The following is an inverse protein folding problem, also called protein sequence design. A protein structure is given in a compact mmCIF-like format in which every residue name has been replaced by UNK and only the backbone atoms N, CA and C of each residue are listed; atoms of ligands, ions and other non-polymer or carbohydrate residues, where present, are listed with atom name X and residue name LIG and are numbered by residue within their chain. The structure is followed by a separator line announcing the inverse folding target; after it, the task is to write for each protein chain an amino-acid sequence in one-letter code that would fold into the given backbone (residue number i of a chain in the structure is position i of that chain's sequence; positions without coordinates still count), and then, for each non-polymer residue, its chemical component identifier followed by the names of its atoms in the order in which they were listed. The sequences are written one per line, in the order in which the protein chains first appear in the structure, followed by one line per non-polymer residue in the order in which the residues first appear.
data_IF_650352587583
#
_entry.id   IF_650352587583
#
_cell.length_a   1.000
_cell.length_b   1.000
_cell.length_c   1.000
_cell.angle_alpha   90.00
_cell.angle_beta   90.00
_cell.angle_gamma   90.00
#
_symmetry.space_group_name_H-M   'P 1'
#
loop_
_entity.id
_entity.type
_entity.pdbx_description
1 polymer ?
#
# COMPACT_ATOMS: atom_id res chain seq x y z
N UNK A 1 19.35 -19.56 -43.18
CA UNK A 1 18.27 -18.65 -43.22
C UNK A 1 17.30 -19.89 -41.77
N UNK A 2 17.69 -19.42 -40.44
CA UNK A 2 17.41 -20.02 -39.48
C UNK A 2 15.23 -19.06 -39.67
N UNK A 3 14.40 -19.84 -39.80
CA UNK A 3 13.25 -19.00 -40.19
C UNK A 3 12.57 -19.42 -38.35
N UNK A 4 12.18 -18.17 -37.89
CA UNK A 4 12.18 -17.80 -36.68
C UNK A 4 10.41 -17.66 -36.82
N UNK A 5 9.66 -18.70 -36.15
CA UNK A 5 7.97 -18.34 -35.96
C UNK A 5 7.79 -17.04 -35.87
N UNK A 6 6.86 -16.41 -37.11
CA UNK A 6 6.11 -15.22 -36.66
C UNK A 6 5.41 -15.65 -35.34
N UNK A 7 6.05 -14.51 -34.41
CA UNK A 7 5.06 -14.53 -32.76
C UNK A 7 3.63 -14.06 -33.23
N UNK A 8 2.45 -14.16 -33.07
CA UNK A 8 0.96 -13.65 -33.46
C UNK A 8 0.57 -13.11 -31.88
N UNK A 9 0.28 -12.42 -31.60
CA UNK A 9 -0.01 -11.55 -30.27
C UNK A 9 -1.10 -10.59 -30.05
N UNK A 10 -1.04 -9.90 -28.92
CA UNK A 10 -2.02 -8.97 -28.62
C UNK A 10 -1.01 -7.79 -27.83
N UNK A 11 -0.90 -6.72 -28.30
CA UNK A 11 -0.13 -5.46 -27.55
C UNK A 11 -0.96 -4.66 -26.89
N UNK A 12 -0.35 -4.41 -25.34
CA UNK A 12 -1.70 -3.90 -24.68
C UNK A 12 -1.81 -2.16 -25.09
N UNK A 13 -2.87 -1.78 -25.13
CA UNK A 13 -3.53 -1.03 -25.24
C UNK A 13 -2.59 0.65 -25.19
N UNK A 14 -2.15 0.54 -23.99
CA UNK A 14 -1.81 1.74 -22.89
C UNK A 14 0.16 2.13 -23.74
N UNK A 15 0.62 0.73 -23.66
CA UNK A 15 1.65 0.91 -24.74
C UNK A 15 2.00 1.40 -25.90
N UNK A 16 1.15 0.69 -26.80
CA UNK A 16 0.94 1.66 -28.44
C UNK A 16 0.77 3.18 -28.67
N UNK A 17 -0.54 3.30 -27.11
CA UNK A 17 -0.68 4.85 -26.85
C UNK A 17 0.26 5.19 -26.69
N UNK A 18 0.98 5.64 -25.67
CA UNK A 18 2.07 6.13 -24.49
C UNK A 18 3.49 5.73 -24.49
N UNK A 19 3.67 4.47 -25.52
CA UNK A 19 5.62 3.97 -25.05
C UNK A 19 5.92 3.97 -26.41
N UNK A 20 4.73 3.68 -27.17
CA UNK A 20 5.49 2.93 -28.99
C UNK A 20 6.02 4.47 -29.73
N UNK A 21 5.23 5.68 -29.55
CA UNK A 21 5.99 6.78 -30.31
C UNK A 21 7.77 7.25 -29.61
N UNK A 22 7.86 6.54 -28.58
CA UNK A 22 9.02 7.42 -27.68
C UNK A 22 10.24 6.62 -28.28
N UNK A 23 10.17 5.44 -29.01
CA UNK A 23 11.59 4.99 -30.37
C UNK A 23 11.53 6.13 -31.32
N UNK A 24 11.10 7.46 -31.48
CA UNK A 24 11.08 8.10 -32.32
C UNK A 24 11.23 9.43 -32.40
N UNK A 25 11.72 9.74 -30.86
CA UNK A 25 11.99 11.34 -30.13
C UNK A 25 12.84 11.98 -30.73
N UNK A 26 13.97 11.19 -31.96
CA UNK A 26 14.99 11.60 -33.06
C UNK A 26 14.12 12.09 -33.85
N UNK A 27 13.45 11.61 -34.44
CA UNK A 27 12.39 11.65 -35.71
C UNK A 27 11.00 12.40 -35.60
N UNK A 28 10.96 13.63 -35.16
CA UNK A 28 9.63 14.49 -35.01
C UNK A 28 7.98 14.15 -35.77
N UNK A 29 8.67 14.12 -37.23
CA UNK A 29 7.46 13.62 -38.09
C UNK A 29 7.10 12.71 -37.87
N UNK A 30 7.59 11.11 -37.95
CA UNK A 30 7.28 9.89 -37.71
C UNK A 30 6.20 9.67 -36.38
N UNK A 31 7.19 10.22 -35.11
CA UNK A 31 6.64 10.72 -33.83
C UNK A 31 5.16 11.10 -34.21
N UNK A 32 4.65 12.21 -34.94
CA UNK A 32 3.69 12.87 -34.72
C UNK A 32 2.71 12.53 -35.53
N UNK A 33 3.35 11.63 -36.74
CA UNK A 33 2.24 10.69 -37.56
C UNK A 33 2.12 9.59 -37.07
N UNK A 34 2.96 8.48 -36.32
CA UNK A 34 2.30 7.42 -35.41
C UNK A 34 1.01 8.23 -34.41
N UNK A 35 1.83 9.14 -33.33
CA UNK A 35 0.67 9.89 -32.36
C UNK A 35 -0.28 9.75 -33.06
N UNK A 36 -0.74 10.27 -34.10
CA UNK A 36 -1.90 10.95 -34.68
C UNK A 36 -2.99 9.64 -35.28
N UNK A 37 -1.79 8.95 -36.21
CA UNK A 37 -3.17 7.13 -36.57
C UNK A 37 -3.39 6.94 -35.41
N UNK A 38 -2.86 6.38 -34.38
CA UNK A 38 -2.98 5.36 -33.10
C UNK A 38 -3.73 6.17 -31.68
N UNK A 39 -4.55 7.80 -32.11
CA UNK A 39 -5.34 8.43 -30.94
C UNK A 39 -6.44 8.22 -30.89
N UNK A 40 -6.75 7.70 -29.77
CA UNK A 40 -8.31 7.45 -29.43
C UNK A 40 -9.31 8.25 -30.51
N UNK A 41 -9.20 9.39 -30.28
CA UNK A 41 -10.17 10.62 -31.56
C UNK A 41 -9.63 10.43 -32.71
N UNK A 42 -8.58 9.60 -33.24
CA UNK A 42 -8.65 9.12 -34.54
C UNK A 42 -8.71 7.65 -35.02
N UNK A 43 -8.47 7.29 -34.44
CA UNK A 43 -9.01 5.76 -34.41
C UNK A 43 -9.70 5.10 -34.60
N UNK A 44 -10.77 5.52 -33.57
CA UNK A 44 -12.14 5.75 -33.63
C UNK A 44 -13.59 6.09 -35.21
N UNK A 45 -12.24 7.45 -35.45
CA UNK A 45 -12.85 7.63 -36.98
C UNK A 45 -13.94 6.17 -37.77
N UNK A 46 -14.82 6.99 -38.36
CA UNK A 46 -15.24 5.99 -39.88
C UNK A 46 -14.60 5.83 -40.83
N UNK A 47 -13.18 6.31 -41.22
CA UNK A 47 -12.41 6.95 -42.50
C UNK A 47 -11.56 6.11 -41.63
N UNK A 48 -11.19 5.40 -40.62
CA UNK A 48 -9.43 4.91 -40.14
C UNK A 48 -9.01 4.02 -41.00
N UNK A 49 -8.74 3.48 -41.38
CA UNK A 49 -8.32 2.29 -41.76
C UNK A 49 -8.04 0.87 -41.09
N UNK A 50 -8.76 1.08 -39.81
CA UNK A 50 -8.64 -0.13 -38.68
C UNK A 50 -10.46 -0.59 -38.64
N UNK A 51 -11.06 0.31 -39.53
CA UNK A 51 -12.60 0.04 -39.48
C UNK A 51 -12.92 -0.37 -40.44
N UNK A 52 -12.70 -2.06 -40.77
CA UNK A 52 -12.91 -2.93 -41.76
C UNK A 52 -14.23 -2.55 -42.24
N UNK A 53 -14.86 -2.78 -41.57
CA UNK A 53 -16.72 -3.53 -41.65
C UNK A 53 -17.66 -2.22 -41.09
N UNK A 54 -17.10 -0.80 -40.80
CA UNK A 54 -18.23 0.23 -40.68
C UNK A 54 -18.51 0.03 -39.49
N UNK A 55 -18.07 -0.74 -38.51
CA UNK A 55 -18.41 -1.36 -37.35
C UNK A 55 -18.13 -0.64 -36.00
N UNK A 56 -16.84 0.36 -36.12
CA UNK A 56 -15.91 1.06 -35.76
C UNK A 56 -14.48 0.03 -35.64
N UNK A 57 -13.82 0.89 -34.65
CA UNK A 57 -12.28 0.06 -34.43
C UNK A 57 -12.32 -1.11 -33.90
N UNK A 58 -11.79 -2.11 -34.28
CA UNK A 58 -11.93 -3.14 -33.41
C UNK A 58 -10.14 -3.28 -32.40
N UNK A 59 -10.51 -3.61 -31.55
CA UNK A 59 -9.91 -3.48 -30.56
C UNK A 59 -10.25 -5.57 -29.83
N UNK A 60 -9.10 -5.85 -28.99
CA UNK A 60 -9.44 -7.25 -27.89
C UNK A 60 -9.88 -6.90 -26.44
N UNK A 61 -10.21 -6.92 -25.73
CA UNK A 61 -10.64 -7.24 -24.32
C UNK A 61 -10.21 -8.71 -23.83
N UNK A 62 -8.80 -8.58 -23.21
CA UNK A 62 -7.92 -9.41 -22.85
C UNK A 62 -8.37 -9.93 -21.50
N UNK A 63 -8.46 -11.27 -20.66
CA UNK A 63 -8.11 -11.27 -19.42
C UNK A 63 -6.69 -12.13 -18.89
N UNK A 64 -6.38 -11.75 -17.82
CA UNK A 64 -4.97 -12.31 -17.74
C UNK A 64 -5.58 -13.86 -16.34
N UNK A 65 -5.05 -14.35 -15.92
CA UNK A 65 -4.74 -15.12 -14.76
C UNK A 65 -5.58 -14.94 -13.86
N UNK A 66 -5.24 -13.57 -13.13
CA UNK A 66 -5.90 -13.29 -11.82
C UNK A 66 -6.83 -12.19 -12.08
N UNK A 67 -7.55 -12.42 -13.35
CA UNK A 67 -8.97 -12.09 -13.30
C UNK A 67 -8.95 -10.36 -14.38
N UNK A 68 -7.69 -9.83 -14.20
CA UNK A 68 -7.65 -8.57 -14.47
C UNK A 68 -7.90 -8.49 -16.10
N UNK A 69 -7.94 -7.21 -16.81
CA UNK A 69 -8.46 -6.81 -18.11
C UNK A 69 -7.83 -5.77 -18.55
N UNK A 70 -7.84 -6.31 -19.45
CA UNK A 70 -6.50 -5.36 -20.57
C UNK A 70 -7.40 -4.91 -21.76
N UNK A 71 -7.49 -4.12 -22.58
CA UNK A 71 -7.72 -3.56 -24.10
C UNK A 71 -6.74 -3.55 -24.60
N UNK A 72 -6.42 -4.42 -25.84
CA UNK A 72 -5.65 -4.58 -26.68
C UNK A 72 -5.35 -4.96 -28.03
N UNK A 73 -4.36 -4.06 -28.44
CA UNK A 73 -4.47 -3.77 -30.19
C UNK A 73 -3.65 -5.59 -30.68
N UNK A 74 -4.15 -6.14 -31.92
CA UNK A 74 -4.13 -6.78 -32.93
C UNK A 74 -2.21 -6.88 -33.11
N UNK A 75 -1.50 -7.72 -33.19
CA UNK A 75 -0.17 -8.03 -33.26
C UNK A 75 -0.25 -7.59 -35.25
N UNK A 76 -1.69 -7.79 -36.40
CA UNK A 76 -1.91 -7.65 -37.02
C UNK A 76 -2.24 -5.94 -37.42
N UNK A 77 -2.81 -5.47 -36.56
CA UNK A 77 -3.14 -4.23 -36.37
C UNK A 77 -1.58 -3.17 -36.31
N UNK A 78 -1.11 -3.78 -35.76
CA UNK A 78 0.30 -3.03 -35.33
C UNK A 78 0.86 -2.73 -36.76
N UNK A 79 1.19 -4.48 -36.96
CA UNK A 79 2.00 -4.69 -38.40
C UNK A 79 1.18 -3.52 -39.66
N UNK A 80 0.20 -3.55 -39.86
CA UNK A 80 -0.58 -2.45 -40.72
C UNK A 80 -0.28 -1.33 -40.49
N UNK A 81 -0.37 -0.91 -39.33
CA UNK A 81 -0.06 0.63 -39.18
C UNK A 81 1.57 1.14 -39.66
N UNK A 82 2.38 0.27 -39.51
CA UNK A 82 3.62 0.11 -39.83
C UNK A 82 3.46 0.51 -41.34
N UNK A 83 3.06 -0.40 -42.40
CA UNK A 83 2.77 -0.35 -43.32
C UNK A 83 2.13 1.07 -43.78
N UNK A 84 0.79 1.41 -43.42
CA UNK A 84 0.38 2.11 -43.61
C UNK A 84 1.10 3.69 -43.62
N UNK A 85 1.43 3.85 -42.88
CA UNK A 85 2.34 5.24 -42.39
C UNK A 85 3.34 5.21 -43.58
N UNK A 86 4.30 4.12 -44.07
CA UNK A 86 5.00 3.88 -44.78
C UNK A 86 4.62 4.45 -46.36
N UNK A 87 3.09 3.82 -46.48
CA UNK A 87 2.87 3.85 -48.01
C UNK A 87 2.35 5.40 -48.04
N UNK A 88 1.77 6.07 -47.44
CA UNK A 88 1.12 7.94 -46.98
C UNK A 88 2.39 8.38 -46.48
N UNK A 89 3.37 7.70 -47.33
CA UNK A 89 4.77 8.86 -47.41
C UNK A 89 5.49 9.56 -45.59
N UNK A 90 5.28 8.94 -44.10
CA UNK A 90 5.43 9.58 -43.11
C UNK A 90 6.47 9.59 -42.80
N UNK A 91 7.13 8.08 -43.47
CA UNK A 91 8.05 7.51 -42.96
C UNK A 91 9.57 6.88 -43.77
N UNK A 92 9.41 8.34 -44.84
CA UNK A 92 10.85 8.09 -45.61
C UNK A 92 11.01 6.74 -46.43
N UNK A 93 9.83 6.03 -46.57
CA UNK A 93 9.76 4.97 -47.48
C UNK A 93 10.32 3.56 -46.55
N UNK A 94 10.50 3.91 -45.79
CA UNK A 94 10.68 2.70 -44.45
C UNK A 94 9.99 2.25 -43.19
N UNK A 95 9.88 1.05 -42.92
CA UNK A 95 9.15 0.64 -41.96
C UNK A 95 9.34 0.88 -40.91
N UNK A 96 8.90 1.39 -39.81
CA UNK A 96 8.82 1.81 -38.39
C UNK A 96 9.27 0.36 -37.44
N UNK A 97 9.92 0.32 -36.36
CA UNK A 97 10.16 -0.52 -35.73
C UNK A 97 8.71 -0.91 -34.92
N UNK A 98 8.64 -2.77 -34.69
CA UNK A 98 7.82 -2.81 -34.12
C UNK A 98 8.06 -2.66 -32.71
N UNK A 99 7.09 -2.65 -31.81
CA UNK A 99 6.88 -2.19 -30.37
C UNK A 99 7.66 -3.43 -29.58
N UNK A 100 8.62 -3.08 -28.32
CA UNK A 100 8.60 -3.84 -27.56
C UNK A 100 8.19 -5.10 -27.05
N UNK A 101 8.95 -6.47 -27.51
CA UNK A 101 7.95 -7.72 -26.86
C UNK A 101 7.45 -7.77 -25.88
N UNK A 102 7.88 -7.48 -24.80
CA UNK A 102 7.51 -7.27 -23.28
C UNK A 102 5.74 -6.60 -23.20
N UNK A 103 5.11 -6.26 -24.52
CA UNK A 103 4.42 -5.35 -24.48
C UNK A 103 3.19 -6.11 -25.37
N UNK A 104 3.77 -7.76 -25.70
CA UNK A 104 2.88 -8.70 -26.37
C UNK A 104 2.53 -9.55 -25.15
N UNK A 105 1.06 -9.77 -25.48
CA UNK A 105 0.27 -10.94 -24.65
C UNK A 105 0.57 -12.40 -25.75
N UNK A 106 0.33 -13.19 -25.19
CA UNK A 106 -0.31 -14.15 -25.88
C UNK A 106 -1.68 -15.36 -25.56
N UNK A 107 -2.38 -15.99 -26.16
CA UNK A 107 -3.63 -16.72 -26.13
C UNK A 107 -2.87 -17.99 -25.11
N UNK A 108 -3.39 -18.24 -24.05
CA UNK A 108 -2.16 -19.67 -23.86
C UNK A 108 -1.64 -19.50 -22.67
N UNK A 109 -0.79 -18.48 -22.57
CA UNK A 109 0.06 -18.11 -21.76
C UNK A 109 0.12 -17.03 -20.48
N UNK A 110 -0.07 -15.90 -21.66
CA UNK A 110 -0.15 -14.44 -20.52
C UNK A 110 -1.83 -14.14 -20.72
N UNK A 111 -2.99 -14.83 -21.60
CA UNK A 111 -3.77 -14.03 -21.53
C UNK A 111 -5.05 -15.87 -21.44
N UNK A 112 -5.46 -15.78 -20.54
CA UNK A 112 -6.77 -16.94 -20.23
C UNK A 112 -7.81 -16.84 -21.09
N UNK A 113 -8.90 -15.62 -21.17
CA UNK A 113 -9.62 -15.45 -22.48
C UNK A 113 -9.40 -14.03 -23.26
N UNK A 114 -10.05 -14.06 -24.77
CA UNK A 114 -9.49 -12.78 -25.17
C UNK A 114 -10.66 -13.07 -26.04
N UNK A 115 -11.27 -11.82 -26.58
CA UNK A 115 -12.37 -11.30 -27.20
C UNK A 115 -12.71 -10.13 -27.81
N UNK A 116 -12.90 -9.89 -29.53
CA UNK A 116 -13.12 -9.08 -29.97
C UNK A 116 -14.30 -7.79 -29.21
N UNK A 117 -13.72 -6.67 -29.65
CA UNK A 117 -14.60 -5.15 -29.02
C UNK A 117 -14.18 -4.66 -30.09
N UNK A 118 -15.86 -3.28 -30.38
CA UNK A 118 -15.56 -2.65 -31.57
C UNK A 118 -15.94 -1.30 -31.06
N UNK A 119 -15.61 -0.09 -31.10
CA UNK A 119 -15.67 0.91 -30.81
C UNK A 119 -15.92 2.04 -32.50
N UNK A 120 -16.59 3.00 -31.87
CA UNK A 120 -17.26 3.40 -33.07
C UNK A 120 -17.38 5.23 -33.02
N UNK A 121 -16.80 5.89 -31.86
CA UNK A 121 -16.66 6.58 -30.59
C UNK A 121 -15.94 7.20 -30.02
N UNK A 122 -15.13 8.10 -29.99
CA UNK A 122 -13.91 7.97 -28.86
C UNK A 122 -14.80 8.00 -27.40
N UNK A 123 -16.02 8.47 -27.09
CA UNK A 123 -16.64 8.09 -25.94
C UNK A 123 -16.48 7.14 -25.00
N UNK A 124 -17.08 6.14 -26.20
CA UNK A 124 -17.21 4.31 -25.73
C UNK A 124 -15.77 3.59 -25.98
N UNK A 125 -15.01 4.41 -26.30
CA UNK A 125 -13.31 3.69 -26.39
C UNK A 125 -13.10 4.01 -24.66
N UNK A 126 -13.11 5.55 -24.28
CA UNK A 126 -13.11 5.71 -23.23
C UNK A 126 -13.16 5.34 -22.01
N UNK A 127 -14.76 5.17 -22.09
CA UNK A 127 -15.86 4.64 -21.32
C UNK A 127 -15.41 2.91 -20.43
N UNK A 128 -14.87 2.27 -21.99
CA UNK A 128 -14.26 0.51 -21.87
C UNK A 128 -13.16 0.82 -21.20
N UNK A 129 -12.06 1.68 -21.06
CA UNK A 129 -11.19 1.89 -20.49
C UNK A 129 -11.08 2.47 -19.03
N UNK A 130 -12.05 3.17 -18.80
CA UNK A 130 -12.32 3.36 -17.67
C UNK A 130 -12.93 2.21 -16.70
N UNK A 131 -14.04 1.98 -17.10
CA UNK A 131 -14.49 0.19 -16.79
C UNK A 131 -13.48 -0.68 -16.19
N UNK A 132 -12.04 -1.10 -17.33
CA UNK A 132 -11.10 -1.98 -17.50
C UNK A 132 -10.85 -1.76 -15.70
N UNK A 133 -9.92 -0.12 -15.96
CA UNK A 133 -9.52 0.98 -14.63
C UNK A 133 -10.43 0.31 -13.18
N UNK A 134 -11.22 0.30 -13.52
CA UNK A 134 -12.62 -0.02 -12.38
C UNK A 134 -12.26 -1.62 -12.09
N UNK A 135 -12.64 -2.39 -13.19
CA UNK A 135 -12.95 -3.72 -12.83
C UNK A 135 -11.39 -3.90 -11.66
N UNK A 136 -10.16 -3.55 -12.58
CA UNK A 136 -8.58 -3.99 -12.03
C UNK A 136 -8.69 -3.44 -10.78
N UNK A 137 -8.86 -2.15 -10.36
CA UNK A 137 -8.80 -1.67 -8.84
C UNK A 137 -10.18 -2.20 -8.26
N UNK A 138 -11.10 -2.95 -8.25
CA UNK A 138 -11.87 -4.07 -7.88
C UNK A 138 -10.95 -5.01 -7.08
N UNK A 139 -10.74 -5.62 -8.28
CA UNK A 139 -9.83 -7.29 -8.28
C UNK A 139 -8.72 -6.83 -7.18
N UNK A 140 -8.25 -5.59 -6.86
CA UNK A 140 -6.86 -5.65 -6.40
C UNK A 140 -6.95 -5.37 -4.87
N UNK A 141 -8.42 -4.39 -4.74
CA UNK A 141 -9.28 -4.38 -3.23
C UNK A 141 -9.69 -5.83 -2.51
N UNK A 142 -10.10 -6.73 -3.25
CA UNK A 142 -10.71 -7.81 -2.88
C UNK A 142 -9.19 -8.98 -2.63
N UNK A 143 -8.34 -8.57 -3.67
CA UNK A 143 -6.99 -9.63 -3.46
C UNK A 143 -6.38 -8.85 -2.00
N UNK A 144 -6.20 -7.44 -1.51
CA UNK A 144 -5.85 -6.92 -0.74
C UNK A 144 -6.33 -7.23 0.49
N UNK A 145 -7.58 -7.22 0.58
CA UNK A 145 -8.57 -7.40 1.72
C UNK A 145 -8.55 -9.25 2.19
N UNK A 146 -8.17 -10.14 1.47
CA UNK A 146 -7.92 -11.20 1.58
C UNK A 146 -6.84 -11.76 1.90
N UNK A 147 -5.49 -10.97 1.57
CA UNK A 147 -4.35 -10.92 2.36
C UNK A 147 -4.38 -10.34 3.17
N UNK A 148 -4.78 -9.09 3.54
CA UNK A 148 -4.72 -8.42 5.18
C UNK A 148 -5.67 -9.63 6.28
N UNK A 149 -6.63 -10.33 5.70
CA UNK A 149 -7.20 -11.40 6.51
C UNK A 149 -6.38 -12.41 6.83
N UNK A 150 -5.48 -12.81 6.21
CA UNK A 150 -4.97 -13.47 6.44
C UNK A 150 -3.40 -13.37 7.38
N UNK A 151 -2.98 -12.07 6.91
CA UNK A 151 -1.88 -11.63 7.87
C UNK A 151 -2.50 -11.06 8.89
N UNK A 152 -3.67 -10.56 9.32
CA UNK A 152 -4.67 -10.35 10.95
C UNK A 152 -4.68 -11.41 11.49
N UNK A 153 -5.00 -12.53 10.75
CA UNK A 153 -5.00 -14.34 11.59
C UNK A 153 -3.89 -14.73 11.79
N UNK A 154 -2.15 -14.14 11.17
CA UNK A 154 -0.93 -14.65 11.20
C UNK A 154 -0.31 -14.39 12.12
N UNK A 155 -0.68 -12.71 13.02
CA UNK A 155 -0.57 -11.54 13.50
C UNK A 155 -0.61 -12.47 15.00
N UNK A 156 -2.45 -12.52 15.04
CA UNK A 156 -3.16 -12.91 16.23
C UNK A 156 -2.29 -14.04 16.82
N UNK A 157 -2.47 -15.16 15.98
CA UNK A 157 -1.77 -16.15 16.15
C UNK A 157 -0.35 -16.42 16.86
N UNK A 158 0.44 -15.77 16.46
CA UNK A 158 2.00 -15.06 16.41
C UNK A 158 1.87 -14.67 18.07
N UNK A 159 1.15 -13.79 18.46
CA UNK A 159 1.16 -13.00 19.75
C UNK A 159 0.37 -13.88 20.55
N UNK A 160 -0.85 -14.84 20.11
CA UNK A 160 -1.21 -15.63 21.22
C UNK A 160 -0.54 -16.72 21.67
N UNK A 161 0.48 -16.90 20.73
CA UNK A 161 2.07 -17.75 21.21
C UNK A 161 2.60 -17.27 22.45
N UNK A 162 2.31 -16.09 22.59
CA UNK A 162 3.16 -15.14 23.65
C UNK A 162 4.56 -15.27 23.48
N UNK A 163 5.31 -15.65 22.45
CA UNK A 163 6.32 -15.48 21.68
C UNK A 163 7.50 -14.31 21.44
N UNK A 164 8.52 -14.42 21.86
CA UNK A 164 9.05 -12.78 21.26
C UNK A 164 9.33 -11.42 21.77
N UNK A 165 9.56 -10.81 21.17
CA UNK A 165 9.19 -9.56 21.63
C UNK A 165 8.62 -8.47 20.37
N UNK A 166 7.65 -7.54 21.49
CA UNK A 166 6.89 -6.93 20.25
C UNK A 166 7.22 -5.26 20.45
N UNK A 167 7.98 -4.57 19.73
CA UNK A 167 8.01 -3.68 19.58
C UNK A 167 7.50 -2.52 18.56
N UNK A 168 6.17 -1.65 19.47
CA UNK A 168 5.91 0.04 19.00
C UNK A 168 6.90 0.67 18.64
N UNK A 169 7.24 1.39 17.82
CA UNK A 169 8.73 2.52 17.62
C UNK A 169 7.66 3.84 16.75
N UNK A 170 7.75 5.08 17.23
CA UNK A 170 7.05 5.96 16.60
C UNK A 170 8.06 7.25 16.38
N UNK A 171 8.67 7.82 15.60
CA UNK A 171 9.21 9.25 15.39
C UNK A 171 8.55 9.92 15.28
N UNK A 172 8.55 11.31 15.75
CA UNK A 172 8.51 12.98 15.50
C UNK A 172 9.75 13.93 14.33
N UNK A 173 9.46 14.28 13.73
CA UNK A 173 10.26 15.35 12.93
C UNK A 173 10.12 16.85 13.33
N UNK A 174 10.34 17.13 12.86
CA UNK A 174 10.08 19.17 13.32
C UNK A 174 9.45 19.24 12.49
N UNK A 175 8.50 19.67 12.01
CA UNK A 175 7.05 19.94 10.99
C UNK A 175 7.66 21.26 9.98
N UNK A 176 8.47 22.05 9.95
CA UNK A 176 9.49 22.90 9.19
C UNK A 176 10.39 22.22 8.26
N UNK A 177 10.99 21.28 8.82
CA UNK A 177 12.04 20.44 8.20
C UNK A 177 11.81 19.12 8.25
N UNK A 178 11.78 18.53 7.41
CA UNK A 178 11.72 16.86 7.17
C UNK A 178 12.46 16.03 7.44
N UNK A 179 14.06 16.92 7.87
CA UNK A 179 15.06 15.98 8.03
C UNK A 179 15.48 15.84 9.46
N UNK A 180 14.91 16.28 9.82
CA UNK A 180 15.56 16.61 11.65
C UNK A 180 14.70 15.98 12.58
N UNK A 181 14.84 14.70 12.91
CA UNK A 181 14.31 14.38 13.98
C UNK A 181 14.27 14.79 15.32
N UNK A 182 13.19 14.53 15.50
CA UNK A 182 13.13 15.09 17.27
C UNK A 182 13.18 14.52 18.37
N UNK A 183 12.67 13.71 18.14
CA UNK A 183 12.29 12.20 19.13
C UNK A 183 11.87 11.24 18.90
N UNK A 184 11.91 10.42 19.11
CA UNK A 184 11.48 8.72 19.16
C UNK A 184 10.58 8.13 20.41
N UNK A 185 9.95 7.52 20.33
CA UNK A 185 8.93 6.87 21.41
C UNK A 185 9.60 4.94 21.12
N UNK A 186 9.45 4.48 22.10
CA UNK A 186 9.67 2.53 22.27
C UNK A 186 8.70 2.00 23.42
N UNK A 187 7.99 1.76 22.82
CA UNK A 187 7.23 0.62 23.91
C UNK A 187 7.18 -0.77 23.50
N UNK A 188 7.40 -1.89 24.15
CA UNK A 188 7.41 -3.52 24.11
C UNK A 188 6.67 -4.00 25.42
N UNK A 189 6.71 -4.98 24.44
CA UNK A 189 5.84 -6.09 25.37
C UNK A 189 6.66 -7.41 25.09
N UNK A 190 7.39 -8.36 26.15
CA UNK A 190 7.99 -9.46 26.49
C UNK A 190 6.94 -10.38 27.27
N UNK A 191 7.55 -11.92 26.70
CA UNK A 191 6.00 -12.87 27.58
C UNK A 191 7.49 -13.71 28.38
N UNK A 192 7.42 -13.43 29.43
CA UNK A 192 8.33 -14.20 31.19
C UNK A 192 7.51 -15.04 31.37
N UNK A 193 7.23 -16.57 31.48
CA UNK A 193 6.84 -17.56 32.65
C UNK A 193 5.09 -17.17 31.69
N UNK A 194 4.68 -16.46 30.97
CA UNK A 194 3.11 -16.75 30.18
C UNK A 194 2.90 -14.95 30.51
N UNK A 195 3.84 -14.81 31.51
CA UNK A 195 3.50 -13.36 31.96
C UNK A 195 3.66 -11.85 31.02
N UNK A 196 3.02 -11.51 30.90
CA UNK A 196 3.60 -9.89 30.20
C UNK A 196 4.64 -9.25 30.79
N UNK A 197 5.87 -8.80 30.09
CA UNK A 197 6.63 -7.54 30.72
C UNK A 197 6.48 -6.69 29.70
N UNK A 198 5.92 -4.77 30.34
CA UNK A 198 5.97 -4.03 29.22
C UNK A 198 6.83 -3.23 29.80
N UNK A 199 7.33 -2.17 28.56
CA UNK A 199 8.74 -1.21 28.93
C UNK A 199 8.07 -0.10 27.73
N UNK A 200 8.25 0.93 28.56
CA UNK A 200 7.75 2.55 27.62
C UNK A 200 9.07 3.56 27.77
N UNK A 201 9.93 4.20 26.55
CA UNK A 201 10.53 4.83 26.70
C UNK A 201 10.21 5.99 25.70
N UNK A 202 10.99 6.70 26.12
CA UNK A 202 11.00 8.45 25.35
C UNK A 202 12.16 9.21 25.13
N UNK A 203 12.36 9.10 23.99
CA UNK A 203 14.28 9.55 23.84
C UNK A 203 13.81 10.89 22.55
N UNK A 204 14.94 11.87 23.10
CA UNK A 204 14.81 13.54 22.59
C UNK A 204 16.38 13.71 22.05
N UNK A 205 16.39 13.83 20.70
CA UNK A 205 17.08 14.26 20.32
C UNK A 205 18.23 15.38 21.04
N UNK A 206 19.10 15.57 21.06
CA UNK A 206 19.79 16.86 22.16
C UNK A 206 20.21 18.17 20.82
N UNK A 207 20.58 17.40 19.57
CA UNK A 207 20.99 18.48 18.67
C UNK A 207 19.78 19.13 18.40
N UNK A 208 18.31 18.68 17.97
CA UNK A 208 17.27 19.05 17.74
C UNK A 208 16.39 19.75 18.86
N UNK A 209 16.52 19.69 19.77
CA UNK A 209 15.90 20.10 21.43
C UNK A 209 15.30 21.79 21.10
N UNK A 210 15.74 22.29 19.94
CA UNK A 210 15.08 23.84 19.70
C UNK A 210 13.93 24.08 18.73
N UNK A 211 14.11 22.50 18.01
CA UNK A 211 13.35 22.44 16.79
C UNK A 211 11.77 22.06 17.86
N UNK A 212 11.09 22.84 17.84
CA UNK A 212 9.86 22.23 18.23
C UNK A 212 8.30 22.59 17.51
N UNK A 213 7.68 21.79 17.38
CA UNK A 213 6.35 22.12 16.59
C UNK A 213 5.58 22.88 17.46
N UNK A 214 4.33 23.10 16.47
CA UNK A 214 3.34 23.88 17.37
C UNK A 214 2.18 24.44 16.09
N UNK A 215 2.69 24.61 14.86
CA UNK A 215 2.18 25.40 13.83
C UNK A 215 0.61 24.12 13.25
N UNK A 216 1.74 23.20 12.97
CA UNK A 216 0.43 22.13 12.45
C UNK A 216 0.44 20.86 13.27
N UNK A 217 1.01 20.20 14.46
CA UNK A 217 0.87 19.14 14.84
C UNK A 217 0.99 19.82 16.44
N UNK A 218 0.87 19.48 17.45
CA UNK A 218 0.47 19.89 18.70
C UNK A 218 2.05 19.67 19.58
N UNK A 219 2.79 20.94 19.91
CA UNK A 219 4.01 20.59 21.11
C UNK A 219 4.20 19.51 21.99
N UNK A 220 3.72 18.41 22.22
CA UNK A 220 3.62 17.24 23.53
C UNK A 220 4.90 16.87 23.61
N UNK A 221 6.04 16.87 23.41
CA UNK A 221 7.35 16.33 23.60
C UNK A 221 7.59 15.74 25.01
N UNK A 222 7.20 17.00 25.93
CA UNK A 222 7.52 17.19 27.42
C UNK A 222 6.31 16.16 28.03
N UNK A 223 5.55 15.60 27.39
CA UNK A 223 4.41 15.24 28.02
C UNK A 223 4.09 13.91 27.99
N UNK A 224 5.44 13.18 28.27
CA UNK A 224 5.60 11.77 28.22
C UNK A 224 4.62 11.39 29.33
N UNK A 225 3.97 10.31 29.19
CA UNK A 225 2.67 9.75 30.48
C UNK A 225 3.38 8.69 30.79
N UNK A 226 4.24 7.78 30.35
CA UNK A 226 4.59 6.52 31.16
C UNK A 226 6.10 6.78 31.39
N UNK A 227 6.79 7.77 32.01
CA UNK A 227 7.59 7.89 32.73
C UNK A 227 8.72 8.98 32.43
N UNK A 228 10.04 9.01 32.15
CA UNK A 228 10.68 10.46 32.02
C UNK A 228 11.35 10.55 30.64
N UNK A 229 11.11 11.30 30.03
CA UNK A 229 11.77 11.65 28.83
C UNK A 229 13.38 11.69 28.47
N UNK A 230 13.86 11.39 28.31
CA UNK A 230 15.35 11.24 27.81
C UNK A 230 16.43 11.92 27.30
N UNK A 231 16.89 13.33 27.37
CA UNK A 231 17.35 13.99 26.31
C UNK A 231 19.25 13.46 25.83
N UNK A 232 18.79 13.24 24.99
CA UNK A 232 20.71 12.25 24.22
C UNK A 232 20.90 12.59 23.18
N UNK A 233 22.48 12.65 23.12
CA UNK A 233 22.76 12.94 21.21
C UNK A 233 22.85 12.28 20.45
N UNK A 234 22.21 12.21 19.07
CA UNK A 234 21.89 11.31 18.44
C UNK A 234 22.27 10.32 18.00
N UNK A 235 24.22 10.43 18.37
CA UNK A 235 24.67 9.05 18.43
C UNK A 235 24.50 8.18 19.59
N UNK A 236 23.87 8.70 20.61
CA UNK A 236 23.88 7.79 21.73
C UNK A 236 22.15 7.29 21.57
N UNK A 237 21.21 7.96 20.94
CA UNK A 237 20.26 7.00 20.79
C UNK A 237 20.12 6.06 19.84
N UNK A 238 21.43 6.25 18.53
CA UNK A 238 21.65 5.21 17.92
C UNK A 238 22.22 4.08 18.33
N UNK A 239 22.66 4.31 19.42
CA UNK A 239 23.02 2.87 20.29
C UNK A 239 22.31 2.46 21.32
N UNK A 240 21.38 2.77 21.54
CA UNK A 240 20.01 2.71 22.48
C UNK A 240 19.26 1.65 21.32
N UNK A 241 19.40 2.22 19.98
CA UNK A 241 18.10 1.87 19.60
C UNK A 241 18.45 0.46 18.92
N UNK A 242 20.11 0.06 18.76
CA UNK A 242 20.66 -0.81 18.12
C UNK A 242 21.00 -1.68 19.20
N UNK A 243 21.08 -1.43 20.50
CA UNK A 243 20.79 -2.25 21.90
C UNK A 243 19.60 -2.52 22.12
N UNK A 244 18.75 -2.06 21.92
CA UNK A 244 16.97 -2.19 21.86
C UNK A 244 16.47 -3.51 21.12
N UNK A 245 17.13 -3.58 19.99
CA UNK A 245 16.51 -4.53 18.58
C UNK A 245 17.57 -5.56 19.40
N UNK A 246 19.02 -5.40 19.24
CA UNK A 246 19.66 -6.66 19.69
C UNK A 246 19.15 -7.62 21.29
N UNK A 247 19.00 -6.88 22.17
CA UNK A 247 18.32 -7.49 23.42
C UNK A 247 16.91 -7.78 23.15
N UNK A 248 16.31 -7.66 21.76
CA UNK A 248 14.89 -7.89 21.99
C UNK A 248 15.18 -9.17 20.81
N UNK A 249 16.21 -9.27 19.94
CA UNK A 249 16.30 -10.73 19.31
C UNK A 249 17.05 -11.84 19.88
N UNK A 250 17.56 -11.58 21.11
CA UNK A 250 18.50 -12.50 21.93
C UNK A 250 16.76 -13.13 22.64
N UNK A 251 15.68 -12.76 22.99
CA UNK A 251 14.54 -12.94 23.51
C UNK A 251 13.45 -14.00 21.98
N UNK A 252 13.84 -14.37 21.25
CA UNK A 252 13.47 -14.88 19.90
C UNK A 252 12.98 -13.62 18.78
N UNK A 253 11.75 -14.10 18.18
CA UNK A 253 11.10 -13.39 17.12
C UNK A 253 11.35 -11.61 17.60
N UNK A 254 11.51 -10.79 16.65
CA UNK A 254 11.29 -9.29 17.16
C UNK A 254 10.13 -9.02 16.13
N UNK A 255 9.32 -8.62 16.29
CA UNK A 255 8.13 -7.93 15.98
C UNK A 255 7.89 -5.92 16.10
N UNK A 256 8.52 -5.53 15.27
CA UNK A 256 8.54 -3.69 14.88
C UNK A 256 6.87 -3.84 14.72
N UNK A 257 6.32 -3.04 15.42
CA UNK A 257 4.77 -2.12 15.17
C UNK A 257 4.96 -1.11 14.79
N UNK A 258 4.00 -0.34 13.79
CA UNK A 258 4.17 0.93 13.27
C UNK A 258 2.76 1.64 13.29
N UNK A 259 2.59 2.37 13.37
CA UNK A 259 0.77 3.22 13.10
C UNK A 259 1.66 3.93 11.19
N UNK A 260 1.53 3.16 10.17
CA UNK A 260 2.03 3.82 9.11
C UNK A 260 3.28 3.75 8.51
N UNK A 261 3.77 2.35 8.61
CA UNK A 261 5.08 1.77 8.95
C UNK A 261 6.68 2.90 7.94
N UNK A 262 5.93 3.07 6.86
CA UNK A 262 6.88 3.69 5.86
C UNK A 262 8.05 4.97 6.06
N UNK A 263 7.67 5.76 7.23
CA UNK A 263 8.11 7.18 7.82
C UNK A 263 8.94 6.44 8.97
N UNK A 264 8.57 5.45 10.22
CA UNK A 264 9.30 5.31 11.14
C UNK A 264 10.13 4.22 10.41
N UNK A 265 9.76 3.34 9.71
CA UNK A 265 11.26 2.53 8.99
C UNK A 265 12.35 3.28 8.43
N UNK A 266 11.92 4.39 7.57
CA UNK A 266 13.00 5.59 7.22
C UNK A 266 13.62 5.83 8.10
N UNK A 267 13.44 6.59 9.52
CA UNK A 267 13.59 7.10 10.21
C UNK A 267 14.13 5.77 10.77
N UNK A 268 14.50 5.07 11.39
CA UNK A 268 15.14 3.83 12.08
C UNK A 268 16.14 3.64 10.99
N UNK A 269 16.15 3.62 10.23
CA UNK A 269 17.40 3.12 9.33
C UNK A 269 17.90 4.41 9.29
N UNK A 270 17.91 5.81 9.13
CA UNK A 270 18.95 6.72 9.31
C UNK A 270 19.58 6.71 10.61
N UNK A 271 19.03 6.07 11.40
CA UNK A 271 19.64 6.29 12.71
C UNK A 271 20.99 5.36 12.90
N UNK A 272 20.81 4.62 11.47
CA UNK A 272 22.24 3.34 11.78
C UNK A 272 21.63 1.76 12.10
N UNK A 273 20.41 1.85 12.54
CA UNK A 273 19.88 0.61 12.90
C UNK A 273 20.12 -0.60 11.36
N UNK A 274 20.41 -1.30 11.54
CA UNK A 274 20.39 -2.50 10.28
C UNK A 274 19.12 -3.51 10.69
N UNK A 275 18.19 -3.04 9.24
CA UNK A 275 17.28 -3.89 9.04
C UNK A 275 17.10 -5.17 8.03
N UNK A 276 18.16 -5.81 8.08
CA UNK A 276 18.40 -6.82 7.15
C UNK A 276 17.38 -7.76 7.90
N UNK A 277 16.67 -8.49 6.50
CA UNK A 277 15.91 -9.10 6.97
C UNK A 277 14.46 -9.32 7.21
N UNK A 278 14.51 -7.73 7.50
CA UNK A 278 12.98 -7.41 7.87
C UNK A 278 11.86 -7.98 6.74
N UNK A 279 10.51 -8.65 7.26
CA UNK A 279 9.61 -9.01 6.61
C UNK A 279 8.17 -8.63 6.92
N UNK A 280 7.40 -8.04 5.92
CA UNK A 280 6.31 -7.64 6.47
C UNK A 280 5.35 -8.62 6.47
N UNK A 281 5.44 -9.96 6.08
CA UNK A 281 4.92 -11.37 5.65
C UNK A 281 5.40 -11.58 7.08
N UNK A 282 3.93 -12.56 8.00
CA UNK A 282 4.26 -13.30 8.81
C UNK A 282 4.05 -14.39 8.10
N UNK A 283 4.77 -15.55 8.79
CA UNK A 283 4.18 -17.27 8.51
C UNK A 283 3.36 -17.49 9.09
N UNK A 284 2.68 -18.83 8.31
CA UNK A 284 1.56 -19.50 8.99
C UNK A 284 1.71 -19.98 10.65
N UNK A 285 2.86 -20.20 10.60
CA UNK A 285 3.50 -20.98 12.00
C UNK A 285 3.86 -20.16 12.47
N UNK A 286 4.14 -19.85 13.71
CA UNK A 286 4.85 -18.83 14.55
C UNK A 286 6.13 -18.60 14.41
N UNK A 287 7.02 -17.74 14.21
CA UNK A 287 8.52 -18.12 14.13
C UNK A 287 8.98 -18.29 15.49
N UNK A 288 10.30 -18.57 15.21
CA UNK A 288 11.26 -19.17 16.24
C UNK A 288 12.55 -17.96 16.57
N UNK A 289 12.63 -17.14 15.02
CA UNK A 289 13.60 -15.96 15.40
C UNK A 289 13.24 -15.25 13.84
N UNK A 290 13.68 -13.86 13.47
CA UNK A 290 13.46 -13.13 12.48
C UNK A 290 12.83 -11.41 13.32
N UNK A 291 13.41 -10.74 12.08
CA UNK A 291 12.56 -9.26 12.60
C UNK A 291 11.52 -9.19 11.62
N UNK A 292 10.27 -8.49 11.79
CA UNK A 292 9.44 -8.70 11.26
C UNK A 292 8.30 -7.31 11.27
N UNK A 293 8.15 -6.43 10.25
CA UNK A 293 7.39 -5.52 10.57
C UNK A 293 5.62 -5.55 10.69
N UNK A 294 5.53 -5.04 11.32
CA UNK A 294 3.66 -5.05 11.28
C UNK A 294 3.08 -3.61 11.49
N UNK A 295 1.97 -3.41 10.57
CA UNK A 295 1.45 -2.04 10.24
C UNK A 295 0.10 -1.79 10.89
N UNK A 296 -0.29 -1.27 11.58
CA UNK A 296 -1.33 -1.41 12.85
C UNK A 296 -2.72 -0.66 11.52
N UNK A 297 -1.96 0.29 10.80
CA UNK A 297 -3.26 0.51 9.66
C UNK A 297 -3.63 -0.33 8.60
N UNK A 298 -2.60 -1.47 8.53
CA UNK A 298 -3.45 -2.66 7.63
C UNK A 298 -3.80 -3.82 8.60
N UNK A 299 -3.59 -3.64 9.52
CA UNK A 299 -4.66 -4.58 10.61
C UNK A 299 -6.02 -4.12 11.13
N UNK A 300 -5.60 -2.37 11.06
CA UNK A 300 -7.02 -2.18 10.97
C UNK A 300 -8.03 -2.25 9.48
N UNK A 301 -7.50 -2.15 8.86
CA UNK A 301 -8.19 -1.85 7.22
C UNK A 301 -8.61 -3.14 7.25
N UNK A 302 -7.86 -4.48 7.63
CA UNK A 302 -8.37 -5.75 7.58
C UNK A 302 -9.56 -5.48 8.62
N UNK A 303 -9.21 -5.52 10.30
CA UNK A 303 -10.39 -5.03 10.99
C UNK A 303 -11.89 -4.59 10.68
N UNK A 304 -12.07 -3.13 10.31
CA UNK A 304 -12.62 -2.61 9.58
C UNK A 304 -13.21 -2.75 8.12
N UNK A 305 -12.51 -3.60 6.90
CA UNK A 305 -12.62 -3.78 6.16
C UNK A 305 -12.84 -2.85 4.97
N UNK A 306 -12.42 -1.29 5.50
CA UNK A 306 -12.09 -0.13 4.69
C UNK A 306 -10.65 -0.02 4.80
N UNK A 307 -10.30 0.47 3.23
CA UNK A 307 -8.98 1.22 3.14
C UNK A 307 -8.98 2.29 3.14
N UNK A 308 -9.56 3.18 4.28
CA UNK A 308 -9.63 4.40 4.93
C UNK A 308 -8.39 4.98 5.64
N UNK A 309 -7.36 5.39 5.24
CA UNK A 309 -6.60 6.44 6.82
C UNK A 309 -7.09 6.50 7.78
N UNK A 310 -6.91 5.76 8.47
CA UNK A 310 -7.62 6.33 9.76
C UNK A 310 -6.00 6.41 11.21
N UNK A 311 -6.32 7.82 11.39
CA UNK A 311 -5.09 8.27 12.33
C UNK A 311 -5.16 7.27 13.95
N UNK A 312 -4.01 7.21 14.29
CA UNK A 312 -3.68 6.44 15.90
C UNK A 312 -5.12 7.15 16.45
N UNK A 313 -5.45 8.05 16.77
CA UNK A 313 -6.36 9.06 17.93
C UNK A 313 -7.41 7.88 17.63
N UNK A 314 -8.04 8.39 16.33
CA UNK A 314 -9.57 7.61 15.76
C UNK A 314 -9.49 6.24 15.73
N UNK A 315 -8.01 5.44 15.18
CA UNK A 315 -8.39 4.14 15.32
C UNK A 315 -8.10 3.45 16.93
N UNK A 316 -7.48 4.18 17.32
CA UNK A 316 -7.37 4.15 19.25
C UNK A 316 -8.77 4.02 20.10
N UNK A 317 -9.41 5.07 19.73
CA UNK A 317 -10.95 5.38 20.10
C UNK A 317 -11.39 4.53 19.92
N UNK A 318 -11.52 4.18 18.64
CA UNK A 318 -13.19 2.63 17.82
C UNK A 318 -12.68 1.67 18.37
N UNK A 319 -10.95 1.19 19.06
CA UNK A 319 -10.79 0.03 19.38
C UNK A 319 -11.00 -0.07 21.00
N UNK A 320 -11.20 0.90 21.93
CA UNK A 320 -11.78 1.27 23.09
C UNK A 320 -10.55 1.59 24.06
N UNK A 321 -9.35 1.98 23.66
CA UNK A 321 -8.37 1.97 24.20
C UNK A 321 -8.53 3.30 25.43
N UNK A 322 -8.10 3.07 26.59
CA UNK A 322 -8.28 4.00 27.70
C UNK A 322 -7.07 5.13 27.61
N UNK A 323 -7.56 6.52 28.34
CA UNK A 323 -6.52 7.10 28.79
C UNK A 323 -5.76 7.31 27.68
N UNK A 324 -6.67 8.27 26.45
CA UNK A 324 -5.63 8.62 25.51
C UNK A 324 -5.68 10.09 25.80
N UNK A 325 -4.22 10.19 25.49
CA UNK A 325 -3.85 11.50 25.55
C UNK A 325 -2.80 12.16 25.11
N UNK A 326 -2.14 13.34 24.85
CA UNK A 326 -0.60 14.02 24.78
C UNK A 326 -0.14 13.29 23.64
N UNK A 327 -1.12 13.41 22.14
CA UNK A 327 -0.82 12.43 20.99
C UNK A 327 0.49 14.27 20.59
N UNK A 328 1.51 13.14 19.41
CA UNK A 328 2.07 13.98 19.01
C UNK A 328 3.42 14.19 20.12
N UNK A 329 3.77 13.01 20.79
CA UNK A 329 4.49 12.81 22.19
C UNK A 329 4.76 11.49 21.28
N UNK A 330 6.27 10.85 20.51
CA UNK A 330 6.40 9.73 19.99
C UNK A 330 6.36 8.83 20.91
N UNK A 331 6.52 8.70 22.44
CA UNK A 331 6.76 7.93 23.60
C UNK A 331 5.36 7.35 23.63
N UNK A 332 3.95 8.71 23.80
CA UNK A 332 2.88 8.18 24.03
C UNK A 332 2.59 7.37 22.34
N UNK A 333 2.61 8.00 21.69
CA UNK A 333 1.94 7.52 20.26
C UNK A 333 2.51 5.64 19.74
N UNK A 334 3.69 5.82 20.61
CA UNK A 334 4.72 4.47 20.38
C UNK A 334 3.72 3.18 21.53
N UNK A 335 3.39 3.67 22.59
CA UNK A 335 2.38 3.19 23.83
C UNK A 335 0.87 3.02 22.76
N UNK A 336 0.34 3.95 22.49
CA UNK A 336 -0.62 3.83 21.78
C UNK A 336 -1.03 3.02 20.87
N UNK A 337 -0.16 3.09 19.97
CA UNK A 337 0.20 1.92 19.31
C UNK A 337 0.09 0.47 19.57
N UNK A 338 1.05 0.40 20.65
CA UNK A 338 0.91 -0.87 20.75
C UNK A 338 -0.26 -1.28 21.70
N UNK A 339 -0.79 -0.21 22.53
CA UNK A 339 -2.63 -0.72 23.22
C UNK A 339 -3.70 -0.62 22.07
N UNK A 340 -3.29 0.05 20.51
CA UNK A 340 -4.14 -0.70 19.81
C UNK A 340 -4.00 -1.75 18.70
N UNK A 341 -2.57 -2.31 19.01
CA UNK A 341 -2.00 -3.21 18.44
C UNK A 341 -2.54 -4.78 19.26
N UNK A 342 -2.63 -4.46 20.26
CA UNK A 342 -3.03 -5.77 21.61
C UNK A 342 -4.48 -5.98 22.01
N UNK A 343 -5.20 -4.59 21.54
CA UNK A 343 -6.42 -4.57 21.02
C UNK A 343 -7.01 -5.84 19.93
N UNK A 344 -6.43 -5.70 18.69
CA UNK A 344 -6.62 -6.35 17.67
C UNK A 344 -6.00 -8.14 17.70
N UNK A 345 -4.45 -7.82 18.02
CA UNK A 345 -3.89 -9.09 18.19
C UNK A 345 -4.31 -10.12 19.41
N UNK A 346 -5.10 -9.65 20.33
CA UNK A 346 -5.46 -10.45 21.19
C UNK A 346 -6.95 -10.77 21.44
N UNK A 347 -7.44 -10.41 20.60
CA UNK A 347 -8.43 -10.41 20.25
C UNK A 347 -9.41 -12.00 20.34
N UNK A 348 -9.95 -12.38 19.91
CA UNK A 348 -11.11 -13.39 18.71
C UNK A 348 -10.96 -13.45 17.56
N UNK A 349 -10.95 -14.37 16.97
CA UNK A 349 -10.70 -14.40 15.29
C UNK A 349 -11.87 -13.23 14.62
N UNK A 350 -11.15 -12.12 13.26
CA UNK A 350 -11.18 -11.24 12.80
C UNK A 350 -12.89 -11.01 12.90
N UNK A 351 -13.51 -12.28 12.47
CA UNK A 351 -14.76 -11.56 12.13
C UNK A 351 -15.94 -11.85 13.46
N UNK A 352 -15.30 -12.71 14.72
CA UNK A 352 -16.14 -12.51 15.75
C UNK A 352 -15.76 -10.83 16.54
N UNK A 353 -14.62 -10.66 16.21
CA UNK A 353 -14.10 -8.98 16.47
C UNK A 353 -15.26 -8.12 15.94
N UNK A 354 -15.13 -8.35 14.83
CA UNK A 354 -16.28 -6.88 14.28
C UNK A 354 -17.56 -7.03 14.89
N UNK A 355 -17.93 -8.59 14.93
CA UNK A 355 -19.23 -8.42 15.37
C UNK A 355 -19.52 -8.37 17.18
N UNK A 356 -18.88 -8.32 17.59
CA UNK A 356 -18.58 -7.68 19.02
C UNK A 356 -18.30 -6.18 19.45
N UNK A 357 -17.08 -5.74 18.48
CA UNK A 357 -17.08 -4.50 18.43
C UNK A 357 -18.45 -3.56 17.82
N UNK A 358 -18.68 -4.00 16.65
CA UNK A 358 -19.97 -3.17 15.97
C UNK A 358 -21.05 -4.10 15.47
N UNK A 359 -21.99 -4.78 16.35
CA UNK A 359 -22.80 -5.67 16.33
C UNK A 359 -23.74 -4.71 15.23
N UNK A 360 -23.80 -6.26 14.05
CA UNK A 360 -24.59 -5.93 13.06
C UNK A 360 -24.30 -4.51 12.11
N UNK A 361 -23.07 -3.94 12.29
CA UNK A 361 -22.81 -2.61 11.25
C UNK A 361 -21.74 -3.26 10.41
N UNK A 362 -21.54 -4.56 9.89
CA UNK A 362 -20.97 -5.27 9.10
C UNK A 362 -22.03 -5.79 7.91
N UNK A 363 -21.58 -5.17 6.40
CA UNK A 363 -22.30 -5.42 5.44
C UNK A 363 -21.98 -7.06 4.62
N UNK A 364 -22.03 -7.30 3.80
CA UNK A 364 -21.97 -8.36 2.87
C UNK A 364 -20.94 -8.56 2.25
N UNK A 365 -20.44 -7.05 2.20
CA UNK A 365 -18.56 -7.06 1.71
C UNK A 365 -17.46 -7.30 3.12
N UNK A 366 -18.06 -7.66 4.09
CA UNK A 366 -17.58 -7.40 5.34
C UNK A 366 -16.84 -6.25 5.84
N UNK A 367 -17.10 -4.99 5.35
CA UNK A 367 -16.94 -3.57 5.59
C UNK A 367 -18.03 -2.87 6.96
N UNK A 368 -17.00 -2.45 7.63
CA UNK A 368 -17.86 -2.20 8.92
C UNK A 368 -18.47 -0.70 8.37
N UNK A 369 -19.83 -0.60 9.18
CA UNK A 369 -20.81 0.94 8.82
C UNK A 369 -20.86 1.88 9.79
N UNK A 370 -19.54 2.39 9.77
CA UNK A 370 -19.75 3.17 11.30
C UNK A 370 -20.82 4.65 11.56
N UNK A 371 -21.53 4.90 12.89
CA UNK A 371 -22.50 5.99 12.50
C UNK A 371 -21.20 7.30 12.40
N UNK A 372 -22.43 8.39 12.26
CA UNK A 372 -21.90 9.75 12.56
C UNK A 372 -20.78 10.11 13.71
N UNK A 373 -21.08 9.90 15.11
CA UNK A 373 -20.66 9.52 16.00
C UNK A 373 -19.13 9.02 16.42
N UNK A 374 -19.16 7.36 15.54
CA UNK A 374 -17.88 6.97 15.91
C UNK A 374 -16.85 7.65 14.49
N UNK A 375 -17.45 8.70 13.41
CA UNK A 375 -17.10 8.53 12.69
C UNK A 375 -15.96 10.23 13.14
N UNK A 376 -16.80 10.99 13.96
CA UNK A 376 -16.19 12.01 14.63
C UNK A 376 -15.37 11.49 15.47
N UNK A 377 -15.06 10.17 16.02
CA UNK A 377 -14.57 9.86 17.33
C UNK A 377 -15.05 10.22 18.65
N UNK A 378 -16.43 10.09 19.22
CA UNK A 378 -16.92 10.56 19.75
C UNK A 378 -17.77 9.17 20.50
N UNK A 379 -16.99 7.97 21.40
CA UNK A 379 -17.40 7.80 22.52
C UNK A 379 -16.19 7.06 23.88
N UNK A 380 -16.69 7.64 24.72
CA UNK A 380 -16.27 7.41 26.44
C UNK A 380 -16.01 8.91 26.66
N UNK A 381 -16.83 9.31 27.23
CA UNK A 381 -16.71 10.31 28.54
C UNK A 381 -16.31 9.36 29.45
N UNK A 382 -15.43 9.44 30.04
CA UNK A 382 -15.03 8.88 31.56
C UNK A 382 -15.70 9.42 32.52
N UNK A 383 -16.78 9.58 32.34
CA UNK A 383 -18.27 9.65 33.36
C UNK A 383 -19.16 8.43 33.69
N UNK A 384 -18.36 7.38 34.34
CA UNK A 384 -19.29 6.66 35.17
C UNK A 384 -18.57 6.47 36.36
N UNK A 385 -19.12 7.23 37.40
CA UNK A 385 -18.72 7.18 38.84
C UNK A 385 -19.42 6.07 39.21
N UNK A 386 -18.24 4.99 39.51
CA UNK A 386 -18.62 3.74 40.54
C UNK A 386 -18.23 3.85 42.00
N UNK A 387 -19.08 4.99 41.83
CA UNK A 387 -19.81 5.04 43.89
C UNK A 387 -20.74 4.05 43.92
N UNK A 388 -20.30 3.07 44.27
CA UNK A 388 -21.01 1.43 45.66
C UNK A 388 -20.52 0.83 45.32
#
# INVERSE_FOLDING_TARGET
MTFHPVIHGFYRYTDIIFVWHTAFQDRPIIETALKAFISPHCVTRKDHPFNKDGKGVEFWMGTLPNGEQRLLYSSAQVEYARYWLKEMGFTNGELIPIPDSSYLLRPGSELQAISPVYFDTYEKLKDAQKDVEKNNKRLKRSHNAYTGRIQFERIRNSWNEKIGTWCAIDFEWWEMCHTDLTEVGLSSVTFENGLELATNRHLIFKENRLCRNGKYSPDNRDHFLFGQSQTLPQKQISEELKSYLQTASEKGPVFLIFHDQKGDIKCLRETGVELDGLSGDLPEIAPSSGLFSIDTTTMWAALSGRNENCNLERMCRLLGVKNLNRFHNAGNDAHFTLQAFKCMAGGPPLDMQREERWPSQTDQAATVQFTELQQEGGYWSDDVDMSN
#
